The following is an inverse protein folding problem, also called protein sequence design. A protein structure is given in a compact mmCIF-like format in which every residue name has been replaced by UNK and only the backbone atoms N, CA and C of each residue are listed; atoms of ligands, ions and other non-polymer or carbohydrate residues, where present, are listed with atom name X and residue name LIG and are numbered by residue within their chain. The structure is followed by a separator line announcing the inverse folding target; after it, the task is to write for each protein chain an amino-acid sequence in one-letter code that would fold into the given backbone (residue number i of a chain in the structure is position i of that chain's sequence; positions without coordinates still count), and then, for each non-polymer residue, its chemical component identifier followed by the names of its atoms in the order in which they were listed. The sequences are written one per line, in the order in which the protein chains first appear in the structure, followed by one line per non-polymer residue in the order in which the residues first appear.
data_IF_368956807481
#
_entry.id   IF_368956807481
#
_cell.length_a   1.000
_cell.length_b   1.000
_cell.length_c   1.000
_cell.angle_alpha   90.00
_cell.angle_beta   90.00
_cell.angle_gamma   90.00
#
_symmetry.space_group_name_H-M   'P 1'
#
loop_
_entity.id
_entity.type
_entity.pdbx_description
1 polymer ?
#
# COMPACT_ATOMS: atom_id res chain seq x y z
N UNK A 1 -8.29 4.38 -23.62
CA UNK A 1 -8.31 4.16 -22.19
C UNK A 1 -6.77 4.17 -21.78
N UNK A 2 -6.16 4.90 -21.46
CA UNK A 2 -4.95 4.65 -20.74
C UNK A 2 -4.90 3.77 -19.57
N UNK A 3 -4.30 2.86 -19.65
CA UNK A 3 -4.32 2.10 -18.58
C UNK A 3 -3.00 2.00 -17.65
N UNK A 4 -2.99 3.74 -16.97
CA UNK A 4 -1.83 3.78 -15.83
C UNK A 4 -1.39 2.98 -15.34
N UNK A 5 -1.23 1.68 -14.80
CA UNK A 5 -0.85 0.67 -14.29
C UNK A 5 0.16 0.86 -14.02
N UNK A 6 1.44 1.14 -12.74
CA UNK A 6 2.42 1.00 -12.70
C UNK A 6 2.80 0.11 -13.00
N UNK A 7 3.70 -1.00 -13.87
CA UNK A 7 4.43 -1.94 -14.46
C UNK A 7 5.29 -2.48 -13.63
N UNK A 8 5.22 -3.28 -12.23
CA UNK A 8 5.92 -3.90 -11.19
C UNK A 8 6.89 -5.21 -12.12
N UNK A 9 7.63 -5.17 -12.32
CA UNK A 9 8.91 -6.25 -13.12
C UNK A 9 9.17 -7.47 -11.82
N UNK A 10 9.71 -8.50 -12.00
CA UNK A 10 9.92 -9.36 -10.79
C UNK A 10 11.00 -8.69 -10.40
N UNK A 11 11.81 -8.18 -10.96
CA UNK A 11 13.50 -7.45 -10.31
C UNK A 11 13.21 -6.27 -9.54
N UNK A 12 11.91 -5.47 -9.87
CA UNK A 12 11.61 -4.46 -8.62
C UNK A 12 11.53 -4.92 -7.42
N UNK A 13 11.95 -3.86 -6.51
CA UNK A 13 11.89 -4.31 -4.78
C UNK A 13 11.14 -3.18 -4.03
N UNK A 14 10.45 -3.68 -2.92
CA UNK A 14 9.51 -2.82 -2.18
C UNK A 14 10.64 -2.53 -0.93
N UNK A 15 10.96 -1.74 -0.73
CA UNK A 15 11.86 -1.08 0.58
C UNK A 15 10.61 -0.25 1.40
N UNK A 16 10.30 -1.02 2.76
CA UNK A 16 9.84 -0.77 4.09
C UNK A 16 10.24 1.00 4.46
N UNK A 17 9.63 1.97 4.01
CA UNK A 17 9.96 3.57 4.19
C UNK A 17 9.78 3.77 6.12
N UNK A 18 8.39 3.45 6.24
CA UNK A 18 7.76 3.91 7.48
C UNK A 18 6.82 2.59 8.15
N UNK A 19 6.40 2.92 9.23
CA UNK A 19 5.45 2.31 9.75
C UNK A 19 4.38 3.30 11.27
N UNK A 20 3.47 3.93 10.95
CA UNK A 20 2.95 4.48 11.56
C UNK A 20 1.48 3.71 12.45
N UNK A 21 1.70 4.11 13.59
CA UNK A 21 0.71 3.57 14.52
C UNK A 21 -0.62 4.05 14.87
N UNK A 22 -1.48 4.43 14.54
CA UNK A 22 -2.70 5.10 15.14
C UNK A 22 -3.10 4.64 16.05
N UNK A 23 -3.43 5.18 16.84
CA UNK A 23 -3.39 5.34 18.33
C UNK A 23 -5.47 5.17 18.50
N UNK A 24 -6.00 4.66 17.60
CA UNK A 24 -7.67 4.67 17.62
C UNK A 24 -8.09 3.43 18.15
N UNK A 25 -9.26 3.37 18.41
CA UNK A 25 -10.21 2.40 19.41
C UNK A 25 -10.48 1.39 18.90
N UNK A 26 -9.38 0.61 17.91
CA UNK A 26 -9.52 -0.79 16.93
C UNK A 26 -7.93 -0.73 16.22
N UNK A 27 -6.79 0.04 16.76
CA UNK A 27 -5.27 0.01 16.24
C UNK A 27 -5.08 -0.15 14.81
N UNK A 28 -4.95 0.39 13.79
CA UNK A 28 -4.74 0.95 12.29
C UNK A 28 -2.96 0.96 11.96
N UNK A 29 -2.67 -0.08 11.55
CA UNK A 29 -1.15 -0.18 11.49
C UNK A 29 -1.06 0.86 9.67
N UNK A 30 -0.23 1.66 9.70
CA UNK A 30 0.12 1.94 8.53
C UNK A 30 1.36 1.46 8.08
N UNK A 31 1.33 0.21 6.92
CA UNK A 31 2.97 0.33 6.71
C UNK A 31 3.04 1.09 5.52
N UNK A 32 4.03 1.79 4.72
CA UNK A 32 4.43 2.42 3.93
C UNK A 32 5.91 1.89 3.11
N UNK A 33 5.74 1.86 1.73
CA UNK A 33 6.60 1.10 0.94
C UNK A 33 7.40 2.03 -0.28
N UNK A 34 8.36 2.12 -0.53
CA UNK A 34 8.54 2.42 -1.92
C UNK A 34 9.06 1.37 -3.00
N UNK A 35 8.39 1.51 -4.49
CA UNK A 35 8.56 0.25 -4.92
C UNK A 35 9.89 0.74 -6.06
N UNK A 36 11.38 0.27 -5.82
CA UNK A 36 12.33 0.73 -6.62
C UNK A 36 12.26 -0.69 -8.20
N UNK A 37 12.81 0.00 -9.05
CA UNK A 37 13.33 -0.54 -10.10
C UNK A 37 14.46 -1.41 -9.89
N UNK A 38 15.04 -2.19 -11.23
CA UNK A 38 16.15 -2.94 -10.64
C UNK A 38 17.50 -2.10 -10.89
N UNK A 39 17.25 -0.80 -11.23
CA UNK A 39 18.20 0.48 -11.30
C UNK A 39 18.61 1.48 -9.83
N UNK A 40 17.11 0.27 -8.83
CA UNK A 40 17.21 1.50 -7.34
C UNK A 40 16.87 2.61 -7.20
N UNK A 41 16.21 3.15 -8.79
CA UNK A 41 14.89 4.35 -8.91
C UNK A 41 13.64 4.22 -8.41
N UNK A 42 13.56 4.78 -7.57
CA UNK A 42 11.55 4.82 -7.29
C UNK A 42 10.99 5.01 -8.42
N UNK A 43 10.09 4.09 -8.45
CA UNK A 43 8.77 4.05 -9.45
C UNK A 43 7.45 4.01 -9.39
N UNK A 44 7.63 3.92 -7.82
CA UNK A 44 6.07 4.59 -6.72
C UNK A 44 6.33 4.25 -5.32
N UNK A 45 4.59 4.27 -5.24
CA UNK A 45 4.87 3.95 -3.48
C UNK A 45 3.61 3.27 -3.12
N UNK A 46 3.58 2.08 -2.41
CA UNK A 46 2.87 1.47 -1.88
C UNK A 46 2.26 1.59 -0.22
N UNK A 47 0.83 1.73 0.12
CA UNK A 47 0.63 1.67 1.56
C UNK A 47 -0.49 0.47 1.39
N UNK A 48 -0.14 -0.06 3.13
CA UNK A 48 -1.15 -0.97 2.88
C UNK A 48 -1.39 -0.68 5.03
N UNK A 49 -2.68 -0.95 4.53
CA UNK A 49 -3.33 -0.13 6.41
C UNK A 49 -3.82 -1.24 6.55
N UNK A 50 -3.42 -1.63 7.68
CA UNK A 50 -4.05 -3.17 8.37
C UNK A 50 -5.58 -2.78 8.96
N UNK A 51 -6.39 -4.07 9.63
CA UNK A 51 -7.53 -3.17 10.29
C UNK A 51 -8.36 -2.16 9.60
N UNK A 52 -8.33 -1.71 8.42
CA UNK A 52 -9.27 -0.29 8.19
C UNK A 52 -10.84 -0.85 8.01
N UNK A 53 -11.44 -1.45 9.03
CA UNK A 53 -12.87 -1.76 9.54
C UNK A 53 -13.02 -0.68 11.05
N UNK A 54 -13.91 0.16 10.57
CA UNK A 54 -14.80 0.73 11.62
C UNK A 54 -15.85 0.04 12.28
N UNK A 55 -16.01 -1.49 12.14
CA UNK A 55 -16.37 -2.26 12.59
C UNK A 55 -16.20 -3.07 13.75
N UNK A 56 -16.61 -2.56 15.26
CA UNK A 56 -15.78 -3.76 15.78
C UNK A 56 -16.29 -5.25 15.62
N UNK A 57 -16.88 -5.89 14.83
CA UNK A 57 -17.25 -6.93 14.68
C UNK A 57 -16.84 -8.23 13.80
N UNK A 58 -16.31 -7.26 12.99
CA UNK A 58 -15.77 -7.81 11.42
C UNK A 58 -13.68 -7.50 11.56
N UNK A 59 -13.05 -8.66 11.75
CA UNK A 59 -11.65 -8.49 11.67
C UNK A 59 -10.92 -7.56 10.74
N UNK A 60 -10.58 -7.22 10.53
CA UNK A 60 -9.75 -6.74 9.67
C UNK A 60 -9.28 -6.80 7.95
N UNK A 61 -10.03 -6.43 7.62
CA UNK A 61 -9.62 -5.80 5.69
C UNK A 61 -8.14 -5.13 5.55
N UNK A 62 -7.46 -5.90 5.11
CA UNK A 62 -6.62 -4.77 4.53
C UNK A 62 -6.52 -3.74 3.24
N UNK A 63 -6.54 -2.86 3.31
CA UNK A 63 -6.17 -1.55 2.42
C UNK A 63 -5.35 -1.87 1.68
N UNK A 64 -4.74 -2.10 0.40
CA UNK A 64 -3.37 -1.73 0.07
C UNK A 64 -3.83 -0.76 -1.53
N UNK A 65 -2.98 0.35 -0.86
CA UNK A 65 -2.96 1.64 -2.24
C UNK A 65 -1.65 1.43 -2.72
N UNK A 66 -1.53 1.97 -4.19
CA UNK A 66 -0.49 1.99 -4.73
C UNK A 66 -0.54 3.65 -5.52
N UNK A 67 0.43 4.07 -5.57
CA UNK A 67 0.33 5.89 -6.26
C UNK A 67 1.94 5.37 -7.60
N UNK A 68 1.90 6.08 -8.51
CA UNK A 68 2.50 6.06 -9.16
C UNK A 68 3.32 7.62 -8.82
N UNK A 69 4.54 7.80 -9.41
CA UNK A 69 5.53 9.26 -9.32
C UNK A 69 4.73 10.41 -9.11
N UNK A 70 3.77 10.82 -9.72
CA UNK A 70 2.72 11.93 -9.60
C UNK A 70 2.05 11.96 -8.06
N UNK A 71 1.87 10.54 -7.58
CA UNK A 71 0.75 10.55 -6.61
C UNK A 71 -0.52 10.11 -6.86
N UNK A 72 -0.44 9.96 -8.26
CA UNK A 72 -1.77 9.16 -8.50
C UNK A 72 -2.20 7.60 -8.09
N UNK A 73 -2.70 7.49 -7.28
CA UNK A 73 -3.42 5.59 -6.89
C UNK A 73 -3.69 5.02 -8.60
N UNK A 74 -3.17 4.46 -8.27
CA UNK A 74 -3.15 3.28 -9.93
C UNK A 74 -3.72 1.99 -9.43
N UNK A 75 -3.60 1.42 -7.93
CA UNK A 75 -4.32 0.54 -7.48
C UNK A 75 -5.17 0.93 -6.36
N UNK A 76 -6.24 0.23 -5.67
CA UNK A 76 -7.39 0.09 -4.96
C UNK A 76 -7.48 -0.86 -4.26
N UNK A 77 -7.13 -1.72 -3.42
CA UNK A 77 -7.79 -2.99 -3.21
C UNK A 77 -7.74 -3.17 -1.63
N UNK A 78 -9.07 -3.95 -1.38
CA UNK A 78 -9.52 -4.53 -0.19
C UNK A 78 -8.70 -5.84 -0.05
N UNK A 79 -8.63 -6.34 1.14
CA UNK A 79 -8.19 -7.87 1.24
C UNK A 79 -8.57 -8.15 2.43
N UNK A 80 -8.83 -9.73 2.56
CA UNK A 80 -9.48 -10.04 4.01
C UNK A 80 -7.94 -10.82 4.54
N UNK A 81 -7.02 -10.97 3.54
CA UNK A 81 -5.94 -11.80 4.18
C UNK A 81 -4.70 -10.96 3.01
N UNK A 82 -3.61 -10.60 3.61
CA UNK A 82 -2.35 -10.21 3.06
C UNK A 82 -1.22 -11.50 2.64
#
# INVERSE_FOLDING_TARGET
MLRDHLKINASDTLEKISNIHLQNQGQEEISEFVVKNAAGLQIGKVSVHDRFSTRRSYPTSYRITQTDMSGRVVVDAMRDCL
#
